data_IF_457777159493
#
_entry.id   IF_457777159493
#
_cell.length_a   1.000
_cell.length_b   1.000
_cell.length_c   1.000
_cell.angle_alpha   90.00
_cell.angle_beta   90.00
_cell.angle_gamma   90.00
#
_symmetry.space_group_name_H-M   'P 1'
#
loop_
_entity.id
_entity.type
_entity.pdbx_description
1 polymer ?
#
# COMPACT_ATOMS: atom_id res chain seq x y z
N UNK A 1 -10.06 -1.94 -33.47
CA UNK A 1 -10.31 -2.63 -32.28
C UNK A 1 -9.37 -2.74 -31.37
N UNK A 2 -9.79 -1.93 -30.04
CA UNK A 2 -8.62 -2.15 -28.64
C UNK A 2 -8.60 -3.23 -28.60
N UNK A 3 -7.72 -3.13 -27.74
CA UNK A 3 -7.12 -5.03 -27.96
C UNK A 3 -6.54 -4.56 -26.21
N UNK A 4 -7.44 -4.18 -25.35
CA UNK A 4 -7.54 -3.84 -24.00
C UNK A 4 -7.30 -4.76 -22.90
N UNK A 5 -7.23 -6.10 -23.27
CA UNK A 5 -7.38 -6.96 -22.35
C UNK A 5 -5.90 -8.31 -22.69
N UNK A 6 -4.87 -7.67 -23.38
CA UNK A 6 -3.40 -8.48 -24.00
C UNK A 6 -2.23 -8.22 -23.34
N UNK A 7 -1.94 -6.74 -22.55
CA UNK A 7 -1.01 -6.24 -22.31
C UNK A 7 -1.16 -6.61 -20.68
N UNK A 8 0.05 -7.38 -19.93
CA UNK A 8 0.03 -6.97 -18.66
C UNK A 8 0.47 -5.88 -18.62
N UNK A 9 -0.16 -5.27 -17.25
CA UNK A 9 0.20 -4.01 -16.55
C UNK A 9 0.06 -4.09 -15.13
N UNK A 10 0.60 -3.35 -14.47
CA UNK A 10 1.32 -3.61 -13.32
C UNK A 10 0.82 -1.94 -12.57
N UNK A 11 0.61 -1.88 -11.14
CA UNK A 11 0.41 -0.83 -10.70
C UNK A 11 0.83 -0.50 -9.32
N UNK A 12 0.23 0.90 -8.30
CA UNK A 12 0.28 0.72 -7.53
C UNK A 12 -0.86 1.52 -6.39
N UNK A 13 -0.94 1.56 -5.06
CA UNK A 13 -1.58 2.63 -4.75
C UNK A 13 -3.16 1.76 -4.56
N UNK A 14 -3.58 0.69 -5.01
CA UNK A 14 -5.07 0.74 -4.96
C UNK A 14 -6.22 1.11 -5.00
N UNK A 15 -5.97 2.44 -5.94
CA UNK A 15 -7.08 3.49 -6.08
C UNK A 15 -8.26 2.87 -6.19
N UNK A 16 -9.57 3.07 -5.99
CA UNK A 16 -11.18 2.28 -6.46
C UNK A 16 -10.95 2.59 -8.24
N UNK A 17 -10.93 3.66 -9.32
CA UNK A 17 -10.52 3.13 -10.54
C UNK A 17 -9.35 1.87 -11.14
N UNK A 18 -8.35 1.78 -10.42
CA UNK A 18 -7.48 0.79 -10.32
C UNK A 18 -7.87 -0.65 -10.02
N UNK A 19 -8.68 -0.60 -8.99
CA UNK A 19 -9.16 -1.84 -8.66
C UNK A 19 -10.53 -1.86 -9.32
N UNK A 20 -11.70 -1.94 -9.82
CA UNK A 20 -12.32 -1.78 -11.07
C UNK A 20 -11.72 -2.09 -12.42
N UNK A 21 -10.07 -1.73 -13.11
CA UNK A 21 -9.75 -2.18 -13.93
C UNK A 21 -8.79 -3.41 -13.72
N UNK A 22 -8.47 -3.96 -12.48
CA UNK A 22 -8.66 -5.40 -12.25
C UNK A 22 -9.68 -6.32 -12.20
N UNK A 23 -10.63 -6.18 -10.96
CA UNK A 23 -11.85 -6.54 -11.87
C UNK A 23 -12.19 -7.32 -13.05
N UNK A 24 -12.54 -5.82 -14.39
CA UNK A 24 -13.06 -5.49 -15.42
C UNK A 24 -11.49 -6.87 -16.20
N UNK A 25 -10.16 -6.62 -15.82
CA UNK A 25 -9.26 -7.61 -16.53
C UNK A 25 -8.11 -6.78 -17.30
N UNK A 26 -8.67 -5.32 -17.27
CA UNK A 26 -7.70 -4.47 -18.03
C UNK A 26 -6.56 -4.11 -17.42
N UNK A 27 -6.37 -4.05 -16.03
CA UNK A 27 -5.41 -4.46 -15.29
C UNK A 27 -4.67 -5.15 -14.24
N UNK A 28 -3.26 -5.90 -14.25
CA UNK A 28 -3.17 -7.22 -14.13
C UNK A 28 -3.48 -6.98 -12.21
N UNK A 29 -2.70 -6.26 -11.69
CA UNK A 29 -2.55 -6.07 -10.45
C UNK A 29 -2.50 -4.65 -9.76
N UNK A 30 -1.81 -4.83 -8.27
CA UNK A 30 -1.68 -3.44 -7.74
C UNK A 30 -1.18 -3.89 -6.69
N UNK A 31 -0.10 -2.81 -5.97
CA UNK A 31 0.56 -3.17 -4.63
C UNK A 31 -0.48 -2.22 -3.54
N UNK A 32 -1.19 -2.66 -2.57
CA UNK A 32 -1.63 -2.08 -1.93
C UNK A 32 -0.80 -1.94 -0.59
N UNK A 33 -0.68 -0.55 -0.13
CA UNK A 33 -0.22 0.12 1.04
C UNK A 33 -1.20 0.81 2.18
N UNK A 34 -1.35 0.03 3.03
CA UNK A 34 -2.48 0.27 4.11
C UNK A 34 -2.06 1.80 4.95
N UNK A 35 -2.89 2.78 3.97
CA UNK A 35 -2.69 4.06 4.86
C UNK A 35 -3.01 3.94 6.01
N UNK A 36 -3.97 3.52 6.81
CA UNK A 36 -4.21 3.29 8.37
C UNK A 36 -3.08 3.11 9.01
N UNK A 37 -2.28 2.11 8.94
CA UNK A 37 -1.32 1.36 9.08
C UNK A 37 -0.05 2.23 8.82
N UNK A 38 0.38 2.81 8.36
CA UNK A 38 1.22 3.88 8.48
C UNK A 38 0.83 4.78 8.93
N UNK A 39 0.19 5.74 8.76
CA UNK A 39 -0.36 6.61 9.55
C UNK A 39 0.06 6.17 11.21
N UNK A 40 -0.87 5.24 11.88
CA UNK A 40 -0.32 4.92 13.18
C UNK A 40 0.71 4.42 13.68
N UNK A 41 1.44 4.08 12.53
CA UNK A 41 2.95 3.62 13.21
C UNK A 41 3.65 5.30 13.29
N UNK A 42 3.37 6.13 12.47
CA UNK A 42 3.80 7.34 12.10
C UNK A 42 3.60 8.36 13.49
N UNK A 43 2.49 7.86 14.14
CA UNK A 43 1.84 8.72 14.89
C UNK A 43 2.78 7.98 16.39
N UNK A 44 2.88 6.74 16.38
CA UNK A 44 3.63 6.36 17.39
C UNK A 44 5.09 6.68 17.65
N UNK A 45 5.39 6.77 16.32
CA UNK A 45 6.76 6.61 16.50
C UNK A 45 7.23 8.65 16.15
N UNK A 46 6.04 9.80 16.48
CA UNK A 46 6.31 10.87 16.42
C UNK A 46 6.24 10.66 18.04
N UNK A 47 5.11 10.45 18.70
CA UNK A 47 5.47 10.30 20.64
C UNK A 47 6.33 9.76 20.96
N UNK A 48 6.69 8.70 20.56
CA UNK A 48 8.09 8.26 21.03
C UNK A 48 9.32 9.40 21.04
N UNK A 49 9.78 10.06 19.51
CA UNK A 49 10.55 11.28 19.54
C UNK A 49 10.46 12.15 20.63
N UNK A 50 9.16 12.54 20.49
CA UNK A 50 8.64 13.51 21.47
C UNK A 50 9.15 13.78 22.83
N UNK A 51 8.81 12.22 23.20
CA UNK A 51 9.45 11.67 24.74
C UNK A 51 10.63 11.74 25.07
N UNK A 52 11.26 11.80 23.61
CA UNK A 52 12.92 11.37 23.82
C UNK A 52 13.12 9.50 23.77
N UNK A 53 12.89 9.28 23.16
CA UNK A 53 12.76 8.00 23.32
C UNK A 53 13.40 7.48 21.74
N UNK A 54 14.01 6.37 21.14
CA UNK A 54 14.42 5.95 20.07
C UNK A 54 12.94 4.90 19.61
N UNK A 55 13.04 5.62 18.56
CA UNK A 55 11.68 4.42 18.06
C UNK A 55 12.63 2.70 17.37
N UNK A 56 11.69 2.13 17.62
CA UNK A 56 12.89 0.62 16.55
C UNK A 56 12.30 1.30 15.65
N UNK A 57 13.60 1.04 14.50
CA UNK A 57 13.50 0.43 13.06
C UNK A 57 13.97 -0.69 13.24
N UNK A 58 13.64 -0.93 11.45
CA UNK A 58 13.69 -2.54 11.02
C UNK A 58 15.10 -2.32 10.33
N UNK A 59 15.60 -0.95 9.88
CA UNK A 59 17.11 -0.97 9.07
C UNK A 59 17.69 0.79 9.27
N UNK A 60 18.37 0.63 8.50
CA UNK A 60 19.04 2.39 8.36
C UNK A 60 19.05 2.47 6.77
N UNK A 61 18.75 3.65 6.10
CA UNK A 61 18.87 4.01 4.98
C UNK A 61 19.56 5.10 4.81
N UNK A 62 20.65 5.63 3.76
CA UNK A 62 21.29 6.09 4.00
C UNK A 62 20.86 7.69 2.85
N UNK A 63 20.45 9.09 3.40
CA UNK A 63 20.27 9.87 2.59
C UNK A 63 20.98 10.86 1.95
N UNK A 64 22.61 10.19 2.17
CA UNK A 64 23.75 11.02 1.37
C UNK A 64 24.08 12.03 2.02
N UNK A 65 24.08 12.26 3.67
CA UNK A 65 24.61 12.65 4.88
C UNK A 65 24.08 11.54 5.43
N UNK A 66 23.61 10.79 6.42
CA UNK A 66 23.66 9.99 7.46
C UNK A 66 23.00 8.81 6.94
N UNK A 67 23.00 7.79 7.89
CA UNK A 67 21.91 6.45 8.06
C UNK A 67 20.75 7.12 8.88
N UNK A 68 19.65 6.38 8.09
CA UNK A 68 18.48 7.13 8.94
C UNK A 68 17.93 6.23 9.60
N UNK A 69 17.31 5.61 10.97
CA UNK A 69 16.32 4.81 10.95
C UNK A 69 15.08 4.94 10.38
N UNK A 70 14.84 3.42 10.20
CA UNK A 70 14.03 3.79 9.31
C UNK A 70 12.96 2.64 9.47
N UNK A 71 11.54 2.55 9.65
CA UNK A 71 10.74 1.82 9.79
C UNK A 71 10.01 1.39 8.24
N UNK A 72 9.96 0.00 7.47
CA UNK A 72 9.70 -0.59 6.25
C UNK A 72 8.59 -1.31 6.60
N UNK A 73 7.37 -0.49 6.03
CA UNK A 73 6.14 -1.83 6.05
C UNK A 73 5.98 -2.27 5.22
N UNK A 74 5.18 -3.29 5.09
CA UNK A 74 5.17 -4.81 4.43
C UNK A 74 3.63 -4.31 3.64
N UNK A 75 4.02 -4.07 1.79
CA UNK A 75 2.83 -3.94 1.24
C UNK A 75 2.26 -4.93 0.66
N UNK A 76 0.95 -5.19 0.00
CA UNK A 76 0.41 -6.43 0.02
C UNK A 76 -0.04 -6.08 -1.80
N UNK A 77 0.66 -7.73 -2.52
CA UNK A 77 -0.48 -7.68 -3.76
C UNK A 77 -1.14 -7.81 -3.86
N UNK A 78 -2.06 -7.17 -4.78
CA UNK A 78 -3.35 -7.38 -5.14
C UNK A 78 -4.03 -7.43 -6.72
N UNK A 79 -4.39 -8.78 -6.58
CA UNK A 79 -5.26 -8.99 -8.08
C UNK A 79 -6.40 -9.54 -7.94
N UNK A 80 -7.02 -9.87 -9.03
CA UNK A 80 -8.72 -10.07 -9.02
C UNK A 80 -8.80 -11.26 -7.99
N UNK A 81 -8.02 -12.02 -7.64
CA UNK A 81 -8.40 -13.42 -6.95
C UNK A 81 -8.39 -12.72 -5.36
N UNK A 82 -7.73 -11.65 -4.66
CA UNK A 82 -7.64 -11.27 -3.24
C UNK A 82 -8.54 -10.15 -3.45
N UNK A 83 -9.30 -8.99 -4.30
CA UNK A 83 -9.41 -7.86 -3.95
C UNK A 83 -10.60 -7.95 -2.85
N UNK A 84 -11.05 -8.59 -2.45
CA UNK A 84 -12.42 -8.86 -1.15
C UNK A 84 -11.76 -9.24 0.16
N UNK A 85 -10.67 -9.85 -0.03
CA UNK A 85 -9.79 -10.32 1.07
C UNK A 85 -8.51 -9.22 1.51
N UNK A 86 -8.64 -8.43 0.85
CA UNK A 86 -7.51 -6.99 1.53
C UNK A 86 -8.19 -5.73 0.91
N UNK A 87 -8.33 -4.79 0.16
CA UNK A 87 -9.12 -3.56 0.31
C UNK A 87 -10.41 -3.60 0.75
N UNK A 88 -11.07 -4.26 0.53
CA UNK A 88 -12.77 -4.73 1.07
C UNK A 88 -12.33 -5.19 2.22
N UNK A 89 -11.90 -6.09 2.88
CA UNK A 89 -11.90 -6.55 3.97
C UNK A 89 -11.06 -5.51 4.96
N UNK A 90 -10.49 -4.52 4.63
CA UNK A 90 -9.52 -3.50 5.47
C UNK A 90 -10.54 -2.34 5.42
N UNK A 91 -11.16 -2.27 4.60
CA UNK A 91 -13.00 -1.38 4.60
C UNK A 91 -12.20 -0.09 4.02
N UNK A 92 -10.98 -0.38 3.25
CA UNK A 92 -10.34 0.78 2.45
C UNK A 92 -10.79 1.38 1.10
N UNK A 93 -11.68 0.08 0.29
CA UNK A 93 -12.84 0.48 -0.73
C UNK A 93 -14.06 -0.08 0.29
N UNK A 94 -15.74 0.58 0.34
CA UNK A 94 -16.71 -0.64 0.19
C UNK A 94 -16.53 -1.13 -0.75
N UNK A 95 -17.22 -2.26 -0.62
CA UNK A 95 -17.99 -3.34 -2.11
C UNK A 95 -18.92 -2.76 -2.58
N UNK A 96 -19.95 -1.76 -1.57
CA UNK A 96 -20.66 -0.82 -3.10
C UNK A 96 -20.46 0.29 -3.72
N UNK A 97 -18.78 0.38 -3.94
CA UNK A 97 -18.39 1.31 -4.50
C UNK A 97 -17.64 0.57 -5.64
N UNK A 98 -17.19 -0.22 -5.77
CA UNK A 98 -16.84 -1.42 -6.66
C UNK A 98 -17.79 -1.59 -7.72
#
# INVERSE_FOLDING_TARGET
MRNDNKVAISGQDADLAGIKRIAAGTQTMTVYKPITLLANTAAEIAVELGNGQEPKADTTLNNGLKDVPSRLLTPIDVNKNNIKDTVVKDGFHKESEL
#
